data_IF_204805282717
#
_entry.id   IF_204805282717
#
_cell.length_a   1.000
_cell.length_b   1.000
_cell.length_c   1.000
_cell.angle_alpha   90.00
_cell.angle_beta   90.00
_cell.angle_gamma   90.00
#
_symmetry.space_group_name_H-M   'P 1'
#
loop_
_entity.id
_entity.type
_entity.pdbx_description
1 polymer ?
#
# COMPACT_ATOMS: atom_id res chain seq x y z
N UNK A 1 -10.45 -15.23 -23.52
CA UNK A 1 -9.88 -16.75 -23.60
C UNK A 1 -8.21 -16.36 -24.36
N UNK A 2 -7.33 -15.94 -23.26
CA UNK A 2 -6.00 -15.59 -23.14
C UNK A 2 -5.05 -15.71 -21.91
N UNK A 3 -6.06 -15.90 -20.70
CA UNK A 3 -5.08 -15.62 -19.63
C UNK A 3 -4.70 -16.83 -18.72
N UNK A 4 -4.94 -18.33 -19.58
CA UNK A 4 -5.01 -19.08 -19.10
C UNK A 4 -3.40 -19.91 -19.43
N UNK A 5 -2.67 -19.50 -19.73
CA UNK A 5 -1.29 -19.80 -20.49
C UNK A 5 0.17 -19.54 -19.35
N UNK A 6 -0.09 -18.60 -18.40
CA UNK A 6 1.35 -18.13 -17.98
C UNK A 6 1.49 -18.82 -16.77
N UNK A 7 0.61 -19.56 -15.97
CA UNK A 7 0.60 -20.33 -15.11
C UNK A 7 1.04 -21.69 -15.11
N UNK A 8 0.62 -22.36 -16.54
CA UNK A 8 1.63 -23.49 -16.73
C UNK A 8 3.15 -23.98 -16.95
N UNK A 9 3.79 -22.48 -17.46
CA UNK A 9 5.29 -22.67 -17.47
C UNK A 9 5.94 -22.68 -16.16
N UNK A 10 5.03 -22.45 -15.03
CA UNK A 10 6.29 -22.57 -13.94
C UNK A 10 6.51 -23.77 -13.67
N UNK A 11 5.43 -24.63 -13.82
CA UNK A 11 5.70 -26.21 -13.27
C UNK A 11 6.08 -26.89 -13.77
N UNK A 12 7.60 -26.68 -14.77
CA UNK A 12 8.23 -27.67 -15.60
C UNK A 12 9.59 -27.55 -15.47
N UNK A 13 10.22 -26.63 -14.32
CA UNK A 13 11.52 -26.67 -13.79
C UNK A 13 11.82 -27.70 -12.64
N UNK A 14 11.56 -29.48 -12.94
CA UNK A 14 12.08 -30.40 -12.20
C UNK A 14 13.44 -30.19 -11.90
N UNK A 15 14.13 -30.08 -11.00
CA UNK A 15 15.26 -30.90 -11.16
C UNK A 15 16.27 -29.67 -10.30
N UNK A 16 15.73 -28.83 -9.39
CA UNK A 16 17.13 -27.78 -9.09
C UNK A 16 16.38 -28.24 -7.74
N UNK A 17 17.81 -28.33 -6.45
CA UNK A 17 17.59 -28.68 -5.57
C UNK A 17 17.08 -27.27 -4.66
N UNK A 18 15.87 -27.20 -4.45
CA UNK A 18 15.22 -26.08 -3.38
C UNK A 18 15.47 -26.64 -2.22
N UNK A 19 16.27 -25.13 -1.79
CA UNK A 19 16.57 -25.09 -0.31
C UNK A 19 16.18 -23.88 0.42
N UNK A 20 15.68 -24.26 1.54
CA UNK A 20 14.94 -22.92 2.84
C UNK A 20 16.14 -22.34 3.50
N UNK A 21 15.67 -20.77 3.42
CA UNK A 21 16.92 -19.83 3.88
C UNK A 21 17.58 -20.49 5.46
N UNK A 22 19.06 -20.23 5.21
CA UNK A 22 19.81 -20.49 6.57
C UNK A 22 20.07 -19.15 6.75
N UNK A 23 21.11 -19.57 8.44
CA UNK A 23 21.35 -17.77 8.81
C UNK A 23 22.34 -17.32 8.20
N UNK A 24 22.27 -16.18 7.82
CA UNK A 24 22.50 -15.16 6.79
C UNK A 24 21.84 -15.06 5.52
N UNK A 25 21.06 -15.42 5.12
CA UNK A 25 20.60 -15.38 3.80
C UNK A 25 19.75 -13.99 4.09
N UNK A 26 19.52 -13.09 2.86
CA UNK A 26 18.72 -12.32 2.54
C UNK A 26 17.59 -12.77 1.65
N UNK A 27 16.24 -12.34 1.86
CA UNK A 27 15.13 -12.50 1.15
C UNK A 27 14.99 -11.32 0.86
N UNK A 28 14.55 -11.05 -0.47
CA UNK A 28 13.24 -9.71 -1.00
C UNK A 28 12.07 -10.21 -1.30
N UNK A 29 11.22 -10.03 -1.18
CA UNK A 29 9.26 -10.38 -1.68
C UNK A 29 9.05 -8.70 -2.38
N UNK A 30 7.83 -9.73 -2.88
CA UNK A 30 6.59 -8.75 -3.42
C UNK A 30 5.55 -9.05 -2.93
N UNK A 31 4.35 -9.13 -2.56
CA UNK A 31 3.12 -9.07 -2.60
C UNK A 31 2.54 -8.60 -3.23
N UNK A 32 1.46 -9.72 -3.59
CA UNK A 32 0.11 -9.47 -4.39
C UNK A 32 -1.10 -9.80 -3.63
N UNK A 33 -1.51 -8.68 -3.52
CA UNK A 33 -3.08 -8.78 -2.67
C UNK A 33 -4.23 -8.98 -4.01
N UNK A 34 -5.20 -9.69 -3.64
CA UNK A 34 -6.03 -9.45 -4.63
C UNK A 34 -7.12 -10.39 -4.71
N UNK A 35 -8.68 -10.32 -4.23
CA UNK A 35 -10.09 -11.60 -4.49
C UNK A 35 -9.70 -12.07 -5.67
N UNK A 36 -10.03 -13.32 -5.52
CA UNK A 36 -10.06 -14.47 -6.03
C UNK A 36 -10.50 -13.71 -7.88
N UNK A 37 -11.31 -13.06 -7.88
CA UNK A 37 -11.96 -12.65 -8.90
C UNK A 37 -11.68 -11.13 -9.73
N UNK A 38 -10.67 -10.90 -9.01
CA UNK A 38 -9.82 -9.41 -9.51
C UNK A 38 -8.16 -9.14 -9.10
N UNK A 39 -7.87 -10.21 -9.75
CA UNK A 39 -6.37 -10.33 -9.02
C UNK A 39 -5.68 -9.06 -9.73
N UNK A 40 -5.09 -7.97 -9.06
CA UNK A 40 -4.85 -6.52 -9.62
C UNK A 40 -3.43 -7.23 -9.40
N UNK A 41 -2.44 -7.11 -10.31
CA UNK A 41 -1.02 -6.94 -10.04
C UNK A 41 -0.87 -5.38 -9.35
N UNK A 42 -1.10 -4.93 -8.20
CA UNK A 42 -0.91 -3.64 -7.58
C UNK A 42 -0.10 -4.12 -6.27
N UNK A 43 0.70 -3.66 -6.37
CA UNK A 43 2.05 -3.98 -5.17
C UNK A 43 1.88 -3.28 -3.76
N UNK A 44 0.31 -3.75 -3.50
CA UNK A 44 -0.49 -3.68 -2.27
C UNK A 44 0.10 -3.66 -1.24
N UNK A 45 0.75 -4.82 -2.05
CA UNK A 45 1.29 -5.72 -0.06
C UNK A 45 2.94 -4.77 0.19
N UNK A 46 3.53 -3.60 -0.68
CA UNK A 46 4.84 -3.43 -0.40
C UNK A 46 5.60 -4.00 -1.04
N UNK A 47 7.10 -3.92 -0.73
CA UNK A 47 8.76 -4.27 -0.75
C UNK A 47 8.76 -4.92 0.54
N UNK A 48 9.34 -6.38 0.71
CA UNK A 48 9.65 -6.75 1.92
C UNK A 48 11.26 -7.58 1.89
N UNK A 49 11.87 -7.09 3.10
CA UNK A 49 13.27 -7.80 3.13
C UNK A 49 13.14 -8.51 3.96
N UNK A 50 14.31 -9.68 4.03
CA UNK A 50 14.19 -10.67 5.73
C UNK A 50 15.69 -10.56 5.73
N UNK A 51 16.13 -10.73 7.08
CA UNK A 51 17.55 -11.18 7.09
C UNK A 51 17.12 -12.15 8.22
N UNK A 52 17.95 -13.26 7.51
CA UNK A 52 17.69 -14.81 8.77
C UNK A 52 19.07 -14.82 9.61
N UNK A 53 18.88 -14.48 10.68
CA UNK A 53 19.75 -14.24 11.66
C UNK A 53 20.10 -15.84 12.12
N UNK A 54 19.16 -16.53 11.73
CA UNK A 54 19.44 -18.14 12.14
C UNK A 54 18.49 -19.17 11.58
N UNK A 55 18.29 -20.53 11.53
CA UNK A 55 17.97 -21.20 10.69
C UNK A 55 16.52 -21.19 10.59
N UNK A 56 15.80 -20.82 11.77
CA UNK A 56 14.15 -20.35 12.67
C UNK A 56 14.28 -18.83 12.62
N UNK A 57 15.09 -18.32 12.65
CA UNK A 57 14.67 -16.84 13.14
C UNK A 57 14.57 -15.88 11.87
N UNK A 58 13.94 -15.11 11.25
CA UNK A 58 14.32 -13.89 10.58
C UNK A 58 14.23 -12.71 11.02
N UNK A 59 14.67 -11.55 10.83
CA UNK A 59 14.22 -10.27 10.93
C UNK A 59 13.45 -10.18 9.79
N UNK A 60 12.41 -8.85 9.74
CA UNK A 60 12.05 -8.59 8.46
C UNK A 60 11.76 -6.86 8.37
N UNK A 61 11.54 -6.24 7.17
CA UNK A 61 11.17 -4.86 6.98
C UNK A 61 10.36 -4.93 5.45
N UNK A 62 9.10 -4.65 6.13
CA UNK A 62 8.41 -4.16 4.95
C UNK A 62 8.00 -2.90 5.09
N UNK A 63 7.86 -2.31 3.23
CA UNK A 63 7.60 -1.08 2.83
C UNK A 63 6.36 -1.17 2.15
N UNK A 64 6.03 -0.17 1.91
CA UNK A 64 4.78 0.15 1.36
C UNK A 64 4.77 1.68 1.31
N UNK A 65 4.57 1.91 -0.10
CA UNK A 65 4.86 3.34 -0.68
C UNK A 65 3.31 3.25 -1.87
N UNK A 66 2.68 4.24 -1.83
CA UNK A 66 1.15 4.30 -2.84
C UNK A 66 1.62 6.17 -2.82
N UNK A 67 1.36 6.56 -4.15
CA UNK A 67 1.47 8.20 -4.92
C UNK A 67 0.27 7.59 -5.88
N UNK A 68 -0.22 8.76 -5.46
CA UNK A 68 -1.73 9.20 -6.65
C UNK A 68 -1.81 10.57 -6.44
N UNK A 69 -2.23 10.78 -7.67
CA UNK A 69 -2.11 12.14 -8.17
C UNK A 69 -3.91 12.22 -9.22
N UNK A 70 -4.67 12.79 -9.13
CA UNK A 70 -5.98 12.90 -10.41
C UNK A 70 -6.23 14.75 -10.80
N UNK A 71 -6.58 14.71 -11.78
CA UNK A 71 -6.97 16.20 -12.31
C UNK A 71 -7.78 16.41 -13.17
N UNK A 72 -8.67 17.33 -12.65
CA UNK A 72 -9.88 17.14 -13.23
C UNK A 72 -9.93 18.62 -13.94
N UNK A 73 -10.22 19.25 -15.09
CA UNK A 73 -10.36 20.36 -15.52
C UNK A 73 -11.83 20.81 -16.16
N UNK A 74 -11.63 21.87 -16.45
CA UNK A 74 -13.27 22.78 -16.95
C UNK A 74 -12.47 23.55 -17.46
N UNK A 75 -13.69 23.65 -18.69
CA UNK A 75 -13.05 25.34 -19.63
C UNK A 75 -14.73 26.07 -19.53
N UNK A 76 -14.03 27.20 -19.53
CA UNK A 76 -15.00 28.41 -19.61
C UNK A 76 -15.89 28.20 -20.80
N UNK A 77 -15.39 28.11 -21.80
CA UNK A 77 -16.79 27.08 -23.05
C UNK A 77 -16.71 26.09 -23.76
N UNK A 78 -17.77 25.53 -24.05
CA UNK A 78 -18.04 24.15 -23.87
C UNK A 78 -16.96 23.74 -25.29
N UNK A 79 -16.84 24.40 -26.45
CA UNK A 79 -15.49 23.99 -26.81
C UNK A 79 -14.11 23.84 -26.71
N UNK A 80 -13.72 24.19 -25.32
CA UNK A 80 -12.50 24.07 -24.92
C UNK A 80 -11.88 25.65 -25.45
N UNK A 81 -12.54 26.39 -25.69
CA UNK A 81 -12.03 27.77 -25.58
C UNK A 81 -11.83 28.51 -24.37
N UNK A 82 -11.46 29.80 -24.34
CA UNK A 82 -10.89 30.47 -23.15
C UNK A 82 -10.48 30.31 -22.12
N UNK A 83 -10.91 30.31 -21.00
CA UNK A 83 -10.46 30.07 -19.51
C UNK A 83 -10.20 28.73 -19.26
N UNK A 84 -9.25 28.19 -18.54
CA UNK A 84 -8.97 26.70 -18.29
C UNK A 84 -9.13 27.18 -16.29
N UNK A 85 -9.74 26.10 -16.02
CA UNK A 85 -9.76 25.38 -14.48
C UNK A 85 -9.61 24.20 -14.12
N UNK A 86 -9.12 24.20 -13.47
CA UNK A 86 -8.24 22.79 -13.03
C UNK A 86 -8.27 22.34 -11.51
N UNK A 87 -8.94 21.45 -11.06
CA UNK A 87 -9.23 20.59 -9.79
C UNK A 87 -7.85 19.08 -9.35
N UNK A 88 -7.03 19.43 -8.88
CA UNK A 88 -6.23 18.65 -8.68
C UNK A 88 -5.88 18.13 -6.89
N UNK A 89 -5.91 16.58 -7.37
CA UNK A 89 -6.27 15.70 -5.93
C UNK A 89 -4.67 15.19 -6.29
N UNK A 90 -4.12 15.05 -4.80
CA UNK A 90 -2.88 14.26 -4.92
C UNK A 90 -3.23 13.62 -3.32
N UNK A 91 -2.79 12.07 -2.74
CA UNK A 91 -2.60 11.59 -2.08
C UNK A 91 -1.12 10.69 -2.30
N UNK A 92 -0.87 10.50 -0.68
CA UNK A 92 0.49 9.52 -0.55
C UNK A 92 0.64 8.68 0.88
N UNK A 93 1.16 7.75 0.61
CA UNK A 93 1.05 6.69 2.08
C UNK A 93 2.25 6.35 1.75
N UNK A 94 3.31 6.58 2.71
CA UNK A 94 4.03 5.96 3.58
C UNK A 94 3.98 4.73 4.67
N UNK A 95 4.31 3.71 4.55
CA UNK A 95 4.38 2.76 5.40
C UNK A 95 5.44 1.68 5.52
N UNK A 96 5.88 1.37 6.79
CA UNK A 96 6.89 1.11 7.51
C UNK A 96 6.33 -0.05 8.26
N UNK A 97 7.03 -1.37 8.13
CA UNK A 97 6.79 -2.37 9.03
C UNK A 97 7.49 -3.20 9.46
N UNK A 98 8.73 -2.99 10.65
CA UNK A 98 9.50 -3.80 10.74
C UNK A 98 9.15 -4.75 11.97
N UNK A 99 9.69 -6.10 11.85
CA UNK A 99 9.13 -7.45 12.40
C UNK A 99 9.93 -8.54 12.15
N UNK A 100 9.51 -9.42 13.56
CA UNK A 100 10.84 -10.93 13.32
C UNK A 100 9.66 -11.99 12.58
N UNK A 101 10.06 -13.03 12.23
CA UNK A 101 9.44 -14.26 12.03
C UNK A 101 10.14 -15.75 12.62
N UNK A 102 9.58 -16.56 13.29
CA UNK A 102 10.01 -17.45 13.53
C UNK A 102 9.68 -18.64 12.55
N UNK A 103 10.55 -19.61 12.25
CA UNK A 103 10.03 -20.99 10.92
C UNK A 103 9.84 -21.94 12.09
N UNK A 104 9.37 -22.60 12.28
CA UNK A 104 8.85 -23.87 13.25
C UNK A 104 8.71 -25.17 12.36
N UNK A 105 8.42 -25.32 11.53
CA UNK A 105 8.27 -26.56 10.85
C UNK A 105 8.35 -26.78 9.26
N UNK A 106 8.86 -27.87 8.75
CA UNK A 106 8.86 -27.56 7.23
C UNK A 106 9.47 -29.04 6.35
N UNK A 107 9.97 -29.27 5.17
CA UNK A 107 10.91 -29.92 4.88
C UNK A 107 12.04 -29.17 4.12
N UNK A 108 13.26 -29.75 3.12
CA UNK A 108 13.72 -28.82 2.24
C UNK A 108 12.82 -27.81 1.30
N UNK A 109 11.92 -27.85 1.17
CA UNK A 109 11.22 -27.18 0.26
C UNK A 109 9.79 -26.51 0.68
N UNK A 110 9.47 -26.48 1.96
CA UNK A 110 8.32 -26.01 2.67
C UNK A 110 9.02 -25.23 3.73
N UNK A 111 8.87 -23.99 3.95
CA UNK A 111 8.53 -23.41 5.69
C UNK A 111 7.43 -22.82 6.26
N UNK A 112 7.40 -23.10 7.29
CA UNK A 112 6.07 -22.48 7.99
C UNK A 112 6.57 -21.34 8.32
N UNK A 113 5.94 -20.62 9.07
CA UNK A 113 6.36 -19.46 10.06
C UNK A 113 5.14 -18.79 10.34
N UNK A 114 5.54 -18.27 11.89
CA UNK A 114 4.76 -17.11 12.60
C UNK A 114 5.59 -15.87 13.28
N UNK A 115 4.74 -14.79 12.87
CA UNK A 115 4.93 -13.58 13.67
C UNK A 115 4.79 -12.23 13.90
N UNK A 116 5.62 -11.58 14.39
CA UNK A 116 5.27 -10.14 14.50
C UNK A 116 5.14 -9.04 14.49
N UNK A 117 4.62 -7.72 13.90
CA UNK A 117 5.41 -7.34 13.42
C UNK A 117 4.88 -5.60 14.51
N UNK A 118 5.45 -4.39 14.12
CA UNK A 118 5.38 -2.81 14.52
C UNK A 118 4.80 -2.61 13.01
N UNK A 119 3.82 -1.95 13.01
CA UNK A 119 2.66 -1.40 11.75
C UNK A 119 2.60 -0.04 11.78
N UNK A 120 3.92 0.98 11.19
CA UNK A 120 3.54 2.41 10.86
C UNK A 120 3.59 3.00 9.65
N UNK A 121 2.15 3.64 9.37
CA UNK A 121 1.63 4.44 8.47
C UNK A 121 1.71 5.91 7.88
N UNK A 122 1.62 6.58 7.28
CA UNK A 122 1.68 8.03 7.10
C UNK A 122 0.74 8.20 5.98
N UNK A 123 0.31 9.29 6.60
CA UNK A 123 -0.68 9.50 4.95
C UNK A 123 -0.75 10.73 4.94
N UNK A 124 -0.59 11.64 3.88
CA UNK A 124 -0.73 13.19 3.31
C UNK A 124 -2.08 12.89 2.08
N UNK A 125 -2.78 13.76 1.87
CA UNK A 125 -3.61 13.87 1.60
C UNK A 125 -4.20 15.91 0.91
N UNK A 126 -4.44 16.43 -0.26
CA UNK A 126 -4.54 17.34 -0.72
C UNK A 126 -5.00 17.84 -1.89
N UNK A 127 -5.99 18.70 -1.56
CA UNK A 127 -6.80 19.04 -3.16
C UNK A 127 -6.27 20.80 -3.58
N UNK A 128 -5.69 20.95 -4.35
CA UNK A 128 -6.09 22.40 -4.84
C UNK A 128 -6.71 22.30 -6.34
N UNK A 129 -7.53 23.68 -5.91
CA UNK A 129 -8.16 24.08 -7.40
C UNK A 129 -7.93 25.37 -7.58
N UNK A 130 -7.89 25.49 -9.12
CA UNK A 130 -7.13 26.89 -9.66
C UNK A 130 -8.83 27.10 -10.78
N UNK A 131 -9.33 28.16 -11.08
CA UNK A 131 -10.58 28.70 -11.58
C UNK A 131 -10.87 27.78 -11.81
N UNK A 132 -11.46 26.24 -10.77
CA UNK A 132 -12.35 25.25 -10.57
C UNK A 132 -13.43 25.60 -9.26
N UNK A 133 -14.36 25.86 -9.78
CA UNK A 133 -15.46 25.68 -8.56
C UNK A 133 -16.25 24.22 -8.60
N UNK A 134 -16.44 23.55 -6.93
CA UNK A 134 -16.78 22.30 -7.04
C UNK A 134 -18.19 23.01 -7.46
N UNK A 135 -19.17 21.95 -8.15
CA UNK A 135 -20.34 22.00 -8.74
C UNK A 135 -20.44 22.91 -10.08
N UNK A 136 -19.63 23.37 -10.20
CA UNK A 136 -19.57 24.72 -11.20
C UNK A 136 -19.01 24.47 -12.70
N UNK A 137 -17.45 24.05 -12.03
CA UNK A 137 -17.07 24.08 -13.29
C UNK A 137 -15.92 24.81 -12.89
N UNK A 138 -15.31 26.10 -14.31
CA UNK A 138 -14.80 27.01 -14.65
C UNK A 138 -15.53 27.86 -13.51
N UNK A 139 -14.40 28.28 -13.11
CA UNK A 139 -14.99 29.93 -12.51
C UNK A 139 -13.45 30.74 -12.25
N UNK A 140 -13.44 32.17 -13.10
CA UNK A 140 -12.49 32.78 -13.11
C UNK A 140 -12.30 33.16 -11.16
N UNK A 141 -10.92 33.85 -11.04
CA UNK A 141 -10.34 33.99 -9.75
C UNK A 141 -11.37 33.66 -9.07
N UNK A 142 -11.41 32.07 -8.80
CA UNK A 142 -11.43 31.10 -7.82
C UNK A 142 -9.95 30.23 -8.17
N UNK A 143 -9.51 30.32 -6.35
CA UNK A 143 -8.92 29.09 -6.12
C UNK A 143 -9.06 28.52 -4.33
N UNK A 144 -9.18 27.33 -4.20
CA UNK A 144 -9.29 26.44 -3.36
C UNK A 144 -8.25 25.71 -2.72
N UNK A 145 -7.22 25.64 -2.00
CA UNK A 145 -6.59 24.37 -1.33
C UNK A 145 -6.99 23.45 0.31
N UNK A 146 -7.03 22.72 -0.03
CA UNK A 146 -7.72 21.26 1.24
C UNK A 146 -6.56 20.74 1.01
N UNK A 147 -5.97 21.04 2.66
CA UNK A 147 -4.73 20.20 3.25
C UNK A 147 -5.45 19.67 4.01
N UNK A 148 -4.70 17.95 3.81
CA UNK A 148 -5.33 17.08 4.66
C UNK A 148 -6.64 16.04 3.89
N UNK A 149 -6.89 16.39 3.13
CA UNK A 149 -8.05 15.99 2.19
C UNK A 149 -8.08 16.08 1.20
N UNK A 150 -8.46 14.79 0.22
CA UNK A 150 -9.18 14.53 -0.84
C UNK A 150 -9.79 13.96 -1.43
N UNK A 151 -10.04 13.93 -2.65
CA UNK A 151 -11.17 12.34 -3.56
C UNK A 151 -10.40 10.84 -3.05
N UNK A 152 -8.84 11.10 -3.20
CA UNK A 152 -8.28 9.96 -2.77
C UNK A 152 -7.96 9.42 -1.77
N UNK A 153 -7.99 10.13 -0.32
CA UNK A 153 -8.39 9.86 0.95
C UNK A 153 -8.08 11.08 1.80
N UNK A 154 -7.68 10.82 3.09
CA UNK A 154 -7.56 11.85 3.76
C UNK A 154 -5.77 11.57 4.61
N UNK A 155 -5.51 12.50 5.26
CA UNK A 155 -4.11 13.08 6.00
C UNK A 155 -4.64 11.73 7.56
N UNK A 156 -3.51 11.14 7.31
CA UNK A 156 -3.87 10.59 9.34
C UNK A 156 -2.28 9.79 9.28
N UNK A 157 -1.98 9.52 10.66
CA UNK A 157 -0.67 8.83 10.82
C UNK A 157 -1.18 7.44 11.78
N UNK A 158 -1.50 6.48 11.76
CA UNK A 158 -1.43 4.66 12.07
C UNK A 158 -0.29 4.37 12.60
N UNK A 159 -0.74 3.47 14.05
CA UNK A 159 0.22 2.65 14.77
C UNK A 159 -0.17 1.68 15.11
N UNK A 160 0.31 0.35 15.33
CA UNK A 160 -0.17 -0.75 15.32
C UNK A 160 0.91 -1.73 15.82
N UNK A 161 -0.16 -3.07 16.14
CA UNK A 161 0.98 -4.03 15.86
C UNK A 161 0.34 -5.47 14.93
N UNK A 162 0.81 -6.24 14.35
CA UNK A 162 0.61 -7.22 13.32
C UNK A 162 1.02 -8.73 13.93
N UNK A 163 0.37 -9.31 14.00
CA UNK A 163 0.13 -11.17 14.73
C UNK A 163 0.12 -11.63 12.82
N UNK A 164 1.20 -12.33 12.33
CA UNK A 164 0.80 -13.13 10.83
C UNK A 164 1.89 -14.50 11.18
N UNK A 165 0.98 -15.39 9.97
CA UNK A 165 1.25 -16.73 9.93
C UNK A 165 1.54 -17.21 8.52
N UNK A 166 1.96 -18.09 7.91
CA UNK A 166 2.00 -18.37 6.46
C UNK A 166 3.06 -19.52 6.45
N UNK A 167 2.97 -19.78 5.16
CA UNK A 167 4.51 -21.09 4.53
C UNK A 167 4.55 -20.31 3.08
N UNK A 168 5.91 -20.65 2.92
CA UNK A 168 6.76 -20.43 2.29
C UNK A 168 7.25 -21.60 1.14
N UNK A 169 7.37 -21.66 0.08
CA UNK A 169 7.58 -23.02 -0.82
C UNK A 169 8.41 -22.67 -2.07
N UNK A 170 10.22 -23.04 -1.13
CA UNK A 170 10.78 -23.60 -2.66
C UNK A 170 10.71 -23.89 -3.63
N UNK A 171 10.47 -23.40 -4.74
CA UNK A 171 10.03 -23.93 -5.90
C UNK A 171 11.85 -24.35 -6.51
N UNK A 172 12.82 -23.00 -6.77
CA UNK A 172 14.18 -23.66 -7.10
C UNK A 172 15.03 -23.23 -5.79
N UNK A 173 16.19 -22.99 -5.81
CA UNK A 173 17.62 -22.36 -4.59
C UNK A 173 17.27 -21.13 -4.39
N UNK A 174 16.63 -20.07 -5.51
CA UNK A 174 16.19 -18.73 -4.96
C UNK A 174 15.23 -18.17 -5.21
N UNK A 175 14.01 -18.78 -5.40
CA UNK A 175 12.75 -18.61 -5.65
C UNK A 175 11.78 -19.02 -4.93
N UNK A 176 11.21 -18.13 -4.06
CA UNK A 176 9.67 -19.31 -3.80
C UNK A 176 7.85 -18.12 -3.45
N UNK A 177 7.60 -19.06 -3.78
CA UNK A 177 6.05 -18.74 -3.26
C UNK A 177 5.69 -18.53 -2.01
N UNK A 178 4.96 -17.53 -1.51
CA UNK A 178 4.48 -17.54 -0.16
C UNK A 178 3.30 -17.33 -0.19
N UNK A 179 2.64 -17.58 1.08
CA UNK A 179 0.83 -17.69 1.40
C UNK A 179 1.02 -16.72 3.01
N UNK A 180 0.67 -15.63 3.15
CA UNK A 180 0.30 -15.03 4.60
C UNK A 180 -0.97 -14.79 4.60
N UNK A 181 -1.32 -15.16 6.31
CA UNK A 181 -2.51 -14.32 6.79
C UNK A 181 -2.08 -13.37 8.12
N UNK A 182 -2.79 -12.43 8.41
CA UNK A 182 -2.70 -12.16 9.99
C UNK A 182 -3.55 -11.34 10.58
N UNK A 183 -3.40 -10.67 11.88
CA UNK A 183 -4.19 -9.49 12.54
C UNK A 183 -3.25 -8.72 12.95
N UNK A 184 -4.02 -7.69 12.74
CA UNK A 184 -3.77 -6.36 12.66
C UNK A 184 -3.84 -5.29 13.73
N UNK A 185 -3.86 -4.45 14.76
CA UNK A 185 -4.21 -3.74 15.57
C UNK A 185 -3.83 -2.63 15.71
N UNK A 186 -4.64 -1.94 15.16
CA UNK A 186 -4.06 -0.06 14.75
C UNK A 186 -4.97 0.88 15.46
N UNK A 187 -4.54 1.64 15.36
CA UNK A 187 -4.79 3.30 15.99
C UNK A 187 -4.73 3.79 15.02
N UNK A 188 -5.30 4.24 14.56
CA UNK A 188 -4.97 5.63 13.52
C UNK A 188 -5.53 7.09 14.40
N UNK A 189 -5.03 8.23 14.37
CA UNK A 189 -4.84 9.23 14.02
C UNK A 189 -5.27 10.40 12.97
N UNK A 190 -6.35 11.12 12.78
CA UNK A 190 -6.81 11.67 11.44
C UNK A 190 -5.88 12.90 12.17
N UNK A 191 -5.77 13.57 11.11
CA UNK A 191 -4.67 15.41 11.10
C UNK A 191 -6.11 15.76 10.48
N UNK A 192 -6.20 17.11 10.63
CA UNK A 192 -7.06 18.57 10.98
C UNK A 192 -6.85 18.71 9.34
N UNK A 193 -8.27 19.19 8.86
CA UNK A 193 -9.10 19.39 7.29
C UNK A 193 -8.25 20.83 7.36
N UNK A 194 -7.80 21.57 6.62
CA UNK A 194 -7.33 22.80 6.70
C UNK A 194 -7.91 23.17 5.42
N UNK A 195 -9.02 24.07 4.99
CA UNK A 195 -9.32 24.60 3.90
C UNK A 195 -9.58 26.47 3.27
N UNK A 196 -8.69 26.47 2.88
CA UNK A 196 -8.48 28.13 1.93
C UNK A 196 -8.95 27.98 0.71
N UNK A 197 -10.39 29.28 0.93
CA UNK A 197 -10.64 29.18 -0.48
C UNK A 197 -10.90 30.92 -0.61
N UNK A 198 -10.19 31.09 -1.79
CA UNK A 198 -10.36 32.76 -2.43
C UNK A 198 -11.06 32.91 -3.31
N UNK A 199 -12.27 34.07 -3.79
CA UNK A 199 -12.81 33.93 -4.18
C UNK A 199 -13.19 36.13 -4.54
N UNK A 200 -13.14 36.64 -5.52
CA UNK A 200 -13.06 37.89 -5.42
C UNK A 200 -12.47 38.57 -4.61
N UNK A 201 -11.11 38.16 -4.40
CA UNK A 201 -9.99 38.99 -3.44
C UNK A 201 -10.58 38.75 -2.13
N UNK A 202 -11.30 37.70 -1.98
CA UNK A 202 -11.82 37.77 -0.38
C UNK A 202 -11.27 36.33 -0.35
N UNK A 203 -10.29 36.30 1.04
CA UNK A 203 -9.69 34.81 1.39
C UNK A 203 -10.32 34.07 2.71
N UNK A 204 -10.67 33.03 2.78
CA UNK A 204 -11.64 32.13 3.74
C UNK A 204 -10.98 31.44 4.51
N UNK A 205 -10.38 31.35 5.78
CA UNK A 205 -9.85 29.75 5.98
C UNK A 205 -10.58 29.41 7.38
N UNK A 206 -10.30 27.71 6.95
CA UNK A 206 -11.60 27.05 8.10
C UNK A 206 -10.98 25.84 8.32
N UNK A 207 -11.05 25.38 9.60
CA UNK A 207 -9.67 24.67 9.92
C UNK A 207 -11.08 23.17 10.65
N UNK A 208 -11.02 22.22 10.39
CA UNK A 208 -11.52 20.84 10.67
C UNK A 208 -11.01 20.19 11.37
N UNK A 209 -11.08 19.74 12.92
CA UNK A 209 -10.61 18.88 13.71
C UNK A 209 -10.57 17.62 13.18
N UNK A 210 -9.12 16.83 13.31
CA UNK A 210 -10.01 15.43 13.24
C UNK A 210 -9.46 14.80 14.30
N UNK A 211 -9.53 13.44 14.36
CA UNK A 211 -9.98 12.19 14.94
C UNK A 211 -9.25 11.12 15.41
N UNK A 212 -9.60 10.30 16.18
CA UNK A 212 -9.00 8.74 16.38
C UNK A 212 -10.23 7.79 15.94
N UNK A 213 -9.02 6.47 15.82
CA UNK A 213 -10.19 5.38 15.18
C UNK A 213 -9.29 4.16 15.98
N UNK A 214 -9.93 3.10 16.52
CA UNK A 214 -9.27 2.36 16.76
C UNK A 214 -9.81 1.08 16.13
N UNK A 215 -8.77 0.34 15.63
CA UNK A 215 -9.26 -0.61 14.41
C UNK A 215 -8.87 -2.24 14.80
N UNK A 216 -9.48 -3.49 15.22
CA UNK A 216 -8.80 -4.72 14.94
C UNK A 216 -9.47 -5.22 13.09
N UNK A 217 -8.52 -5.72 12.46
CA UNK A 217 -8.65 -5.79 11.18
C UNK A 217 -8.02 -7.51 11.10
N UNK A 218 -8.98 -8.04 10.76
CA UNK A 218 -8.43 -9.45 10.41
C UNK A 218 -8.15 -9.95 8.80
N UNK A 219 -6.77 -9.66 8.35
CA UNK A 219 -6.87 -10.02 7.02
C UNK A 219 -7.00 -11.80 6.97
N UNK A 220 -8.33 -12.36 6.26
CA UNK A 220 -8.42 -13.53 6.36
C UNK A 220 -7.84 -13.43 4.31
N UNK A 221 -7.78 -13.05 4.09
CA UNK A 221 -7.59 -12.83 2.31
C UNK A 221 -5.81 -12.75 2.66
N UNK A 222 -5.43 -14.18 1.87
CA UNK A 222 -4.08 -14.36 2.38
C UNK A 222 -3.24 -13.63 0.85
N UNK A 223 -2.19 -12.93 1.32
CA UNK A 223 -1.56 -12.12 0.70
C UNK A 223 -0.56 -12.98 0.30
N UNK A 224 -0.49 -13.33 -1.26
CA UNK A 224 0.36 -14.47 -1.90
C UNK A 224 1.69 -13.48 -2.32
N UNK A 225 2.81 -14.15 -2.31
CA UNK A 225 4.22 -13.66 -2.41
C UNK A 225 4.87 -14.00 -3.41
N UNK A 226 5.87 -13.47 -3.71
CA UNK A 226 7.03 -13.92 -4.84
C UNK A 226 8.00 -13.76 -4.57
N UNK A 227 8.81 -14.42 -3.79
CA UNK A 227 10.04 -14.42 -3.01
C UNK A 227 11.45 -14.13 -3.88
N UNK A 228 12.54 -13.77 -4.00
CA UNK A 228 13.98 -14.37 -4.07
C UNK A 228 14.75 -14.27 -3.36
N UNK A 229 15.75 -15.22 -2.63
CA UNK A 229 16.47 -15.31 -2.06
C UNK A 229 18.01 -15.25 -2.57
N UNK A 230 18.87 -14.63 -1.58
CA UNK A 230 20.24 -13.98 -2.35
C UNK A 230 21.24 -14.82 -1.63
#
# INVERSE_FOLDING_TARGET
>A
MRSTLIIAILLFLGGVWAQKPTGGTVTAEVGLQGAINNIQIAPIAGARVRYFLGDNLAARIGLNLTSQSETKRAYENPDGTGGAGEEKNTYFLFGFRPGVEYHFAGGEKLSTFAGAQLILELTSAKTTRTNYAPGVGYQANFSQTIDGRSSLGGKSTSFGLGLYSGFDWYFTEKLYLGIEWGLNFLSTSYGDVVTKTSAGGITIETKQAGGRAGDLLINTVGVLRLGYQF
#
